data_IF_724323121992
#
_entry.id   IF_724323121992
#
_cell.length_a   1.000
_cell.length_b   1.000
_cell.length_c   1.000
_cell.angle_alpha   90.00
_cell.angle_beta   90.00
_cell.angle_gamma   90.00
#
_symmetry.space_group_name_H-M   'P 1'
#
loop_
_entity.id
_entity.type
_entity.pdbx_description
1 polymer ?
#
# COMPACT_ATOMS: atom_id res chain seq x y z
N UNK A 1 0.20 15.50 1.76
CA UNK A 1 1.66 14.33 1.94
C UNK A 1 0.41 13.26 1.56
N UNK A 2 0.57 12.09 1.64
CA UNK A 2 0.37 10.85 1.68
C UNK A 2 0.92 10.45 2.87
N UNK A 3 0.28 9.37 3.76
CA UNK A 3 0.66 8.23 4.84
C UNK A 3 0.95 7.11 4.37
N UNK A 4 2.07 6.28 4.88
CA UNK A 4 2.61 4.98 4.59
C UNK A 4 2.66 4.49 5.49
N UNK A 5 2.32 3.30 5.74
CA UNK A 5 2.43 2.23 7.02
C UNK A 5 3.12 0.77 6.61
N UNK A 6 4.15 0.48 7.11
CA UNK A 6 4.46 -0.35 6.37
C UNK A 6 4.32 -1.51 7.37
N UNK A 7 3.99 -2.85 6.05
CA UNK A 7 3.48 -4.01 6.99
C UNK A 7 3.74 -4.26 8.51
N UNK A 8 3.38 -5.13 9.37
CA UNK A 8 2.79 -5.58 10.30
C UNK A 8 3.00 -4.16 11.35
N UNK A 9 3.18 -2.89 10.92
CA UNK A 9 2.84 -1.38 11.20
C UNK A 9 4.57 -1.33 12.06
N UNK A 10 5.07 -1.91 11.46
CA UNK A 10 6.85 -1.46 12.07
C UNK A 10 7.52 0.06 11.80
N UNK A 11 6.63 1.15 11.08
CA UNK A 11 7.00 2.12 10.85
C UNK A 11 5.84 2.80 9.84
N UNK A 12 5.75 4.17 9.92
CA UNK A 12 5.35 4.86 9.04
C UNK A 12 5.58 6.28 8.99
N UNK A 13 5.29 6.70 7.61
CA UNK A 13 6.01 7.50 6.93
C UNK A 13 5.00 8.60 6.22
N UNK A 14 4.85 10.07 5.78
CA UNK A 14 4.67 10.79 4.82
C UNK A 14 5.40 10.93 3.47
N UNK A 15 4.91 11.18 2.39
CA UNK A 15 5.65 11.14 0.91
C UNK A 15 4.69 12.29 0.51
N UNK A 16 5.12 12.69 -0.64
CA UNK A 16 4.35 13.60 -1.57
C UNK A 16 3.23 13.27 -2.10
N UNK A 17 2.19 13.86 -2.15
CA UNK A 17 0.90 13.39 -2.92
C UNK A 17 0.76 13.00 -3.96
N UNK A 18 1.63 13.79 -4.96
CA UNK A 18 1.81 12.86 -6.37
C UNK A 18 2.75 11.99 -6.40
N UNK A 19 3.60 11.34 -5.62
CA UNK A 19 4.07 10.58 -5.22
C UNK A 19 2.98 9.16 -5.18
N UNK A 20 3.52 7.96 -5.71
CA UNK A 20 3.15 6.37 -5.42
C UNK A 20 3.98 5.54 -5.38
N UNK A 21 3.70 4.38 -4.72
CA UNK A 21 4.38 3.44 -4.23
C UNK A 21 4.67 2.20 -5.40
N UNK A 22 6.03 1.83 -5.67
CA UNK A 22 6.28 0.97 -6.98
C UNK A 22 6.55 -0.28 -6.30
N UNK A 23 6.56 -1.47 -6.95
CA UNK A 23 7.58 -2.71 -6.87
C UNK A 23 8.98 -2.65 -7.19
N UNK A 24 9.47 -3.15 -6.00
CA UNK A 24 11.21 -3.16 -5.77
C UNK A 24 11.46 -4.52 -4.85
N UNK A 25 12.76 -4.81 -4.51
CA UNK A 25 12.99 -5.68 -3.66
C UNK A 25 12.30 -6.50 -2.88
N UNK A 26 12.34 -7.43 -2.29
CA UNK A 26 11.83 -7.83 -0.87
C UNK A 26 12.13 -7.09 0.38
N UNK A 27 11.01 -7.05 1.07
CA UNK A 27 10.93 -6.02 2.62
C UNK A 27 11.79 -4.49 2.11
N UNK A 28 11.98 -4.21 0.54
CA UNK A 28 12.08 -2.58 0.53
C UNK A 28 11.15 -2.05 -0.23
N UNK A 29 10.44 -0.46 0.19
CA UNK A 29 9.26 0.09 -0.18
C UNK A 29 10.22 1.50 -1.03
N UNK A 30 9.35 1.92 -1.98
CA UNK A 30 9.97 2.29 -3.73
C UNK A 30 9.19 3.32 -3.45
N UNK A 31 8.98 4.71 -3.78
CA UNK A 31 8.21 5.53 -4.14
C UNK A 31 8.90 6.99 -4.82
N UNK A 32 8.81 7.36 -5.73
CA UNK A 32 8.73 8.41 -7.23
C UNK A 32 7.07 8.82 -7.52
N UNK A 33 7.44 9.96 -7.99
CA UNK A 33 6.45 10.29 -8.91
C UNK A 33 6.54 9.77 -10.45
N UNK A 34 5.74 9.16 -11.14
CA UNK A 34 5.93 8.36 -12.36
C UNK A 34 5.72 9.44 -13.85
N UNK A 35 5.05 10.75 -13.30
CA UNK A 35 4.46 11.89 -14.08
C UNK A 35 5.50 12.75 -14.33
N UNK A 36 6.10 13.06 -13.40
CA UNK A 36 7.13 14.12 -13.64
C UNK A 36 8.33 14.03 -12.26
N UNK A 37 9.32 12.66 -12.72
CA UNK A 37 10.09 12.08 -11.90
C UNK A 37 11.22 13.61 -11.07
N UNK A 38 11.20 13.39 -9.93
CA UNK A 38 12.13 14.12 -9.18
C UNK A 38 12.88 12.90 -8.32
N UNK A 39 12.94 12.06 -8.28
CA UNK A 39 13.73 10.92 -7.76
C UNK A 39 13.04 10.08 -7.43
N UNK A 40 13.86 8.71 -6.76
CA UNK A 40 13.45 7.60 -6.23
C UNK A 40 14.29 7.53 -4.91
N UNK A 41 12.99 7.12 -3.78
CA UNK A 41 12.97 7.30 -2.59
C UNK A 41 12.93 6.17 -1.92
N UNK A 42 13.82 4.86 -1.60
CA UNK A 42 13.53 3.51 -0.99
C UNK A 42 13.96 3.32 0.74
N UNK A 43 13.02 2.67 1.32
CA UNK A 43 13.25 2.54 2.89
C UNK A 43 12.83 1.31 2.94
N UNK A 44 14.07 0.70 3.57
CA UNK A 44 13.97 -0.73 4.47
C UNK A 44 13.45 -0.77 5.73
N UNK A 45 13.79 -1.65 6.38
CA UNK A 45 13.56 -1.80 8.12
C UNK A 45 13.85 -3.24 8.50
N UNK A 46 14.97 -3.09 9.08
CA UNK A 46 15.59 -4.67 10.13
C UNK A 46 15.24 -4.24 11.66
N UNK A 47 14.96 -5.27 12.54
CA UNK A 47 14.42 -4.98 13.82
C UNK A 47 15.48 -6.00 14.73
N UNK A 48 15.98 -5.66 15.16
CA UNK A 48 17.16 -6.02 16.32
C UNK A 48 16.57 -7.04 17.16
N UNK A 49 17.25 -7.71 17.87
CA UNK A 49 16.84 -8.30 19.26
C UNK A 49 17.20 -7.50 20.70
N UNK A 50 18.23 -6.49 20.35
CA UNK A 50 18.92 -4.98 21.21
C UNK A 50 18.55 -3.69 20.60
N UNK A 51 17.78 -3.17 21.76
CA UNK A 51 17.73 -2.26 21.60
C UNK A 51 18.83 -1.09 21.40
N UNK A 52 19.93 -1.51 21.23
CA UNK A 52 21.01 -0.61 20.38
C UNK A 52 21.56 -1.03 19.21
N UNK A 53 20.45 -1.71 18.34
CA UNK A 53 20.53 -2.51 17.21
C UNK A 53 20.85 -1.60 15.91
N UNK A 54 19.92 -0.23 16.28
CA UNK A 54 20.34 0.85 14.98
C UNK A 54 21.38 1.47 15.53
N UNK A 55 21.59 1.69 16.67
CA UNK A 55 23.30 1.87 16.58
C UNK A 55 24.05 1.31 16.35
N UNK A 56 24.20 0.04 16.27
CA UNK A 56 25.29 -0.92 15.87
C UNK A 56 25.34 -0.97 14.27
N UNK A 57 23.87 -0.38 13.36
CA UNK A 57 24.25 -1.14 12.56
C UNK A 57 24.70 0.91 11.63
N UNK A 58 24.29 1.95 12.76
CA UNK A 58 25.27 2.91 12.28
C UNK A 58 26.71 3.03 12.44
N UNK A 59 26.63 2.34 13.24
CA UNK A 59 28.18 1.98 13.83
C UNK A 59 29.29 1.06 12.70
N UNK A 60 28.38 0.06 12.23
CA UNK A 60 29.13 -0.67 11.08
C UNK A 60 28.92 0.07 10.07
N UNK A 61 28.15 1.01 9.09
CA UNK A 61 28.38 1.87 8.12
C UNK A 61 29.63 2.73 8.16
N UNK A 62 29.44 3.47 9.50
CA UNK A 62 30.80 3.71 9.03
C UNK A 62 32.25 3.66 9.35
N UNK A 63 32.38 2.34 9.78
CA UNK A 63 32.99 1.43 10.00
C UNK A 63 33.56 0.99 9.03
N UNK A 64 32.61 0.66 7.79
CA UNK A 64 33.25 -0.63 6.60
C UNK A 64 32.57 0.44 4.90
N UNK A 65 31.80 1.72 5.45
CA UNK A 65 31.71 2.57 4.53
C UNK A 65 33.04 4.02 4.56
N UNK A 66 34.28 4.11 4.21
CA UNK A 66 35.06 4.87 3.99
C UNK A 66 34.53 6.33 3.54
N UNK A 67 33.20 6.83 2.88
CA UNK A 67 32.46 7.48 2.06
C UNK A 67 31.63 8.10 3.21
N UNK A 68 30.87 6.85 4.11
CA UNK A 68 29.99 7.59 5.36
C UNK A 68 30.74 8.75 6.41
N UNK A 69 29.50 9.55 6.49
CA UNK A 69 30.00 10.25 7.62
C UNK A 69 28.74 10.43 8.81
N UNK A 70 29.13 10.58 10.24
CA UNK A 70 27.95 10.32 11.19
C UNK A 70 27.63 11.89 10.72
N UNK A 71 25.80 12.28 10.91
CA UNK A 71 25.18 12.46 10.89
C UNK A 71 23.59 12.94 11.61
N UNK A 72 22.60 13.71 11.17
CA UNK A 72 20.98 13.64 11.62
C UNK A 72 20.27 14.32 10.96
N UNK A 73 19.22 13.94 10.64
CA UNK A 73 17.68 14.20 10.24
C UNK A 73 17.17 14.78 11.43
N UNK A 74 16.81 16.22 11.34
CA UNK A 74 16.27 16.49 12.67
C UNK A 74 16.67 15.84 14.11
N UNK A 75 15.78 15.43 14.83
CA UNK A 75 16.22 14.61 15.64
C UNK A 75 17.06 13.09 15.69
N UNK A 76 17.24 12.09 14.42
CA UNK A 76 17.10 10.80 13.87
C UNK A 76 18.76 11.18 13.90
N UNK A 77 19.44 10.50 14.62
CA UNK A 77 20.94 10.28 14.41
C UNK A 77 21.08 8.85 12.97
N UNK A 78 22.57 9.01 12.31
CA UNK A 78 22.41 8.47 10.89
C UNK A 78 24.00 8.68 10.43
N UNK A 79 24.29 7.39 9.87
CA UNK A 79 25.27 7.31 9.03
C UNK A 79 24.83 8.02 7.47
N UNK A 80 25.39 8.59 6.86
CA UNK A 80 24.99 9.56 5.55
C UNK A 80 26.22 9.45 4.92
N UNK A 81 25.74 8.90 3.49
CA UNK A 81 26.95 9.15 2.41
C UNK A 81 26.36 9.11 0.70
N UNK A 82 26.65 9.62 -0.11
CA UNK A 82 26.53 9.83 -1.37
C UNK A 82 27.63 9.32 -2.45
N UNK A 83 26.69 8.42 -3.61
CA UNK A 83 27.28 8.06 -4.70
C UNK A 83 27.14 8.86 -5.84
N UNK A 84 28.15 8.92 -7.05
CA UNK A 84 27.52 9.31 -8.44
C UNK A 84 28.12 8.87 -9.04
N UNK A 85 26.96 8.10 -10.37
CA UNK A 85 27.44 6.90 -11.10
C UNK A 85 26.40 7.49 -12.76
N UNK A 86 27.16 6.93 -13.32
CA UNK A 86 26.43 7.06 -15.02
C UNK A 86 25.70 5.62 -15.06
N UNK A 87 24.77 5.91 -15.83
CA UNK A 87 23.78 5.38 -16.34
C UNK A 87 22.73 5.63 -17.51
N UNK A 88 23.02 5.03 -18.47
CA UNK A 88 22.34 5.26 -20.28
C UNK A 88 22.70 6.55 -20.60
N UNK A 89 24.02 7.11 -20.41
CA UNK A 89 24.62 8.23 -20.94
C UNK A 89 23.91 9.30 -19.65
N UNK A 90 23.44 9.47 -18.92
CA UNK A 90 22.82 10.18 -17.41
C UNK A 90 23.39 10.15 -16.37
N UNK A 91 24.06 11.39 -15.58
CA UNK A 91 24.12 11.16 -14.10
C UNK A 91 23.37 11.01 -13.34
N UNK A 92 23.26 9.88 -12.16
CA UNK A 92 22.87 10.06 -11.06
C UNK A 92 23.58 10.59 -9.75
N UNK A 93 23.12 10.83 -8.60
CA UNK A 93 23.64 11.10 -7.29
C UNK A 93 22.23 10.19 -6.73
N UNK A 94 22.78 8.86 -6.07
CA UNK A 94 21.95 8.59 -5.02
C UNK A 94 23.07 8.97 -3.88
N UNK A 95 21.46 9.62 -2.77
CA UNK A 95 22.24 9.53 -1.21
C UNK A 95 21.71 8.26 -0.44
N UNK A 96 22.17 7.77 0.23
CA UNK A 96 22.25 6.69 2.04
C UNK A 96 22.06 7.34 3.18
N UNK A 97 21.52 7.37 3.74
CA UNK A 97 21.07 7.08 5.18
C UNK A 97 20.83 5.61 6.03
N UNK A 98 21.68 5.53 6.74
CA UNK A 98 21.62 4.22 7.73
C UNK A 98 21.23 5.32 8.93
N UNK A 99 19.93 4.94 9.30
CA UNK A 99 18.65 5.55 10.49
C UNK A 99 19.12 4.50 11.39
N UNK A 100 19.21 5.21 13.16
CA UNK A 100 19.21 4.96 14.44
C UNK A 100 17.85 5.07 15.02
N UNK A 101 16.68 3.85 14.89
CA UNK A 101 15.52 4.23 15.94
C UNK A 101 15.68 2.63 16.95
N UNK A 102 16.84 2.99 17.51
CA UNK A 102 17.28 1.86 19.31
C UNK A 102 17.11 0.95 18.58
N UNK A 103 16.15 -0.19 18.75
CA UNK A 103 15.80 -1.48 18.47
C UNK A 103 15.59 -1.85 16.78
N UNK A 104 15.70 -0.68 15.98
CA UNK A 104 15.07 -1.32 14.85
C UNK A 104 16.05 -0.13 13.76
N UNK A 105 16.70 -0.78 12.80
CA UNK A 105 17.55 0.08 11.95
C UNK A 105 16.68 -0.21 10.97
N UNK A 106 16.82 1.61 10.23
CA UNK A 106 16.44 1.88 9.01
C UNK A 106 17.58 2.29 7.33
N UNK A 107 17.28 1.62 6.47
CA UNK A 107 18.42 2.23 5.03
C UNK A 107 17.35 3.20 4.26
N UNK A 108 17.61 4.05 4.39
CA UNK A 108 17.01 4.91 2.89
C UNK A 108 18.03 5.02 2.12
N UNK A 109 17.39 5.12 0.87
CA UNK A 109 18.45 5.89 -0.24
C UNK A 109 17.48 6.65 -1.47
N UNK A 110 17.62 7.85 -2.12
CA UNK A 110 17.31 8.51 -2.70
C UNK A 110 18.17 9.05 -3.62
N UNK A 111 17.45 8.48 -4.79
CA UNK A 111 18.56 8.57 -6.47
C UNK A 111 17.68 9.64 -6.89
N UNK A 112 18.39 10.50 -7.35
CA UNK A 112 18.34 11.82 -8.56
C UNK A 112 19.00 12.15 -9.72
N UNK A 113 18.61 13.05 -10.26
CA UNK A 113 19.72 13.39 -11.35
C UNK A 113 20.56 14.17 -10.60
N UNK A 114 21.81 14.21 -10.97
CA UNK A 114 23.34 15.02 -11.03
C UNK A 114 22.90 15.84 -10.19
N UNK A 115 23.24 16.11 -9.15
CA UNK A 115 23.31 17.21 -8.04
C UNK A 115 21.70 17.39 -8.03
N UNK A 116 20.80 16.56 -7.74
CA UNK A 116 19.45 16.55 -7.17
C UNK A 116 19.08 17.11 -5.97
N UNK A 117 18.42 17.72 -5.38
CA UNK A 117 18.35 18.23 -3.84
C UNK A 117 17.77 16.98 -3.56
N UNK A 118 18.05 16.85 -2.28
CA UNK A 118 17.77 15.73 -1.24
C UNK A 118 16.81 16.04 -0.09
N UNK A 119 16.51 17.63 -0.05
CA UNK A 119 15.50 17.80 0.75
C UNK A 119 14.32 17.04 1.11
N UNK A 120 13.71 16.73 -0.10
CA UNK A 120 12.84 15.76 -0.52
C UNK A 120 12.37 14.30 0.65
N UNK A 121 13.68 14.17 0.34
CA UNK A 121 13.81 12.83 1.03
C UNK A 121 14.25 12.72 2.43
N UNK A 122 14.84 13.90 2.53
CA UNK A 122 14.90 14.17 4.36
C UNK A 122 14.23 15.01 4.75
N UNK A 123 12.78 15.60 4.29
CA UNK A 123 11.51 15.42 4.68
C UNK A 123 10.66 14.92 4.87
N UNK A 124 10.70 13.35 3.75
CA UNK A 124 10.26 12.24 4.03
C UNK A 124 10.35 11.00 5.03
N UNK A 125 12.18 11.50 5.35
CA UNK A 125 12.81 10.62 6.71
C UNK A 125 12.60 11.37 8.18
N UNK A 126 12.43 12.56 7.91
CA UNK A 126 11.92 13.58 9.37
C UNK A 126 10.48 13.18 9.59
N UNK A 127 9.59 12.35 8.62
CA UNK A 127 8.13 12.20 9.35
C UNK A 127 8.25 10.98 9.41
N UNK A 128 9.08 9.88 9.78
CA UNK A 128 9.06 8.57 9.68
C UNK A 128 8.68 8.77 11.11
N UNK A 129 7.89 7.43 11.51
CA UNK A 129 7.30 7.13 13.17
C UNK A 129 7.13 5.85 13.37
N UNK A 130 7.87 5.55 14.59
CA UNK A 130 8.15 3.78 14.99
C UNK A 130 7.35 4.03 16.20
N UNK A 131 5.86 3.04 15.70
CA UNK A 131 4.67 3.10 16.67
C UNK A 131 5.73 2.18 18.28
N UNK A 132 5.05 2.72 19.65
CA UNK A 132 5.15 1.01 20.87
C UNK A 132 4.77 0.53 20.10
N UNK A 133 4.88 -0.87 20.31
CA UNK A 133 4.63 -2.23 20.41
C UNK A 133 3.47 -2.31 20.96
N UNK A 134 3.19 -1.57 22.08
CA UNK A 134 1.32 -1.92 22.41
C UNK A 134 0.29 -1.20 21.98
N UNK A 135 0.61 -0.64 20.98
CA UNK A 135 0.24 0.98 20.30
C UNK A 135 0.48 0.44 18.57
N UNK A 136 -0.01 -0.22 18.31
CA UNK A 136 0.66 -0.32 16.54
C UNK A 136 -0.44 0.61 15.80
N UNK A 137 -0.28 0.80 14.82
CA UNK A 137 -1.54 1.69 14.22
C UNK A 137 -2.95 1.12 14.18
N UNK A 138 -3.71 2.26 14.23
CA UNK A 138 -5.50 1.82 14.40
C UNK A 138 -6.66 2.11 13.36
N UNK A 139 -6.79 2.00 13.55
CA UNK A 139 -8.30 2.16 12.13
C UNK A 139 -7.56 3.09 11.36
N UNK A 140 -6.46 3.05 10.94
CA UNK A 140 -5.53 4.07 9.42
C UNK A 140 -6.55 3.54 8.19
N UNK A 141 -6.80 4.66 8.05
CA UNK A 141 -7.35 4.64 6.24
C UNK A 141 -6.14 4.95 5.16
N UNK A 142 -4.71 4.29 4.92
CA UNK A 142 -3.49 4.81 3.76
C UNK A 142 -4.01 4.71 2.65
N UNK A 143 -3.58 5.52 1.42
CA UNK A 143 -3.39 5.06 0.31
C UNK A 143 -3.32 3.67 -0.06
N UNK A 144 -3.84 3.01 -1.24
CA UNK A 144 -3.46 1.52 -1.33
C UNK A 144 -1.85 1.20 -1.55
N UNK A 145 -1.61 0.23 -0.73
CA UNK A 145 0.09 -0.50 -0.86
C UNK A 145 -0.21 -1.15 -1.78
N UNK A 146 0.76 -1.68 -2.73
CA UNK A 146 1.18 -2.63 -3.96
C UNK A 146 0.49 -4.30 -3.08
N UNK A 147 0.84 -4.24 -1.75
CA UNK A 147 0.36 -5.12 -1.45
C UNK A 147 -0.76 -5.45 -1.66
N UNK A 148 -1.84 -4.31 -1.07
CA UNK A 148 -3.41 -4.68 -1.24
C UNK A 148 -3.91 -4.94 -2.67
N UNK A 149 -2.98 -3.71 -3.23
CA UNK A 149 -3.37 -3.85 -5.05
C UNK A 149 -2.79 -5.39 -5.47
N UNK A 150 -2.04 -6.05 -4.95
CA UNK A 150 -1.30 -7.21 -5.29
C UNK A 150 -2.83 -8.66 -4.97
N UNK A 151 -3.12 -8.19 -3.59
CA UNK A 151 -4.75 -9.20 -3.05
C UNK A 151 -6.03 -8.75 -3.71
N UNK A 152 -6.24 -7.34 -4.28
CA UNK A 152 -7.51 -7.22 -5.34
C UNK A 152 -6.88 -7.87 -6.63
N UNK A 153 -5.61 -7.57 -7.37
CA UNK A 153 -5.07 -8.03 -8.41
C UNK A 153 -5.70 -9.52 -8.45
N UNK A 154 -5.62 -10.77 -7.70
CA UNK A 154 -5.35 -11.71 -7.44
C UNK A 154 -6.81 -12.45 -7.52
N UNK A 155 -7.54 -12.08 -6.66
CA UNK A 155 -9.08 -11.85 -6.59
C UNK A 155 -9.81 -11.55 -8.19
N UNK A 156 -9.48 -10.73 -8.87
CA UNK A 156 -9.89 -10.07 -9.74
C UNK A 156 -9.35 -11.69 -11.06
N UNK A 157 -7.87 -11.48 -10.66
CA UNK A 157 -7.92 -12.96 -12.07
C UNK A 157 -8.41 -13.94 -11.85
N UNK A 158 -8.81 -14.57 -10.31
CA UNK A 158 -10.03 -15.72 -9.74
C UNK A 158 -11.03 -15.86 -10.37
N UNK A 159 -11.39 -14.65 -10.13
CA UNK A 159 -13.24 -14.13 -10.54
C UNK A 159 -13.14 -14.39 -12.38
N UNK A 160 -12.24 -13.80 -12.97
CA UNK A 160 -11.70 -13.91 -14.27
C UNK A 160 -12.30 -15.25 -15.05
N UNK A 161 -11.34 -15.90 -14.59
CA UNK A 161 -11.09 -17.51 -14.85
C UNK A 161 -11.80 -18.29 -14.52
N UNK A 162 -12.57 -17.94 -13.08
CA UNK A 162 -13.81 -19.02 -12.65
C UNK A 162 -14.81 -18.18 -13.47
N UNK A 163 -15.74 -17.06 -13.80
CA UNK A 163 -16.28 -17.11 -14.87
C UNK A 163 -16.52 -17.44 -16.59
N UNK A 164 -15.04 -16.79 -16.50
CA UNK A 164 -14.43 -18.10 -17.78
C UNK A 164 -14.58 -19.43 -17.78
N UNK A 165 -14.22 -20.78 -17.01
CA UNK A 165 -14.83 -22.03 -16.99
C UNK A 165 -16.34 -22.19 -17.06
N UNK A 166 -16.92 -21.15 -15.94
CA UNK A 166 -18.26 -22.26 -15.24
C UNK A 166 -19.65 -21.27 -16.19
N UNK A 167 -19.26 -20.28 -16.44
CA UNK A 167 -20.62 -19.73 -17.38
C UNK A 167 -19.89 -19.33 -19.59
N UNK A 168 -18.80 -19.62 -19.70
CA UNK A 168 -17.88 -19.71 -20.71
C UNK A 168 -18.08 -18.20 -21.24
N UNK A 169 -18.01 -17.28 -20.24
CA UNK A 169 -18.19 -15.54 -20.06
C UNK A 169 -16.83 -14.86 -20.23
N UNK A 170 -17.08 -13.69 -20.42
CA UNK A 170 -15.54 -13.07 -20.14
C UNK A 170 -16.03 -11.97 -19.12
N UNK A 171 -15.00 -11.54 -18.32
CA UNK A 171 -15.19 -10.56 -17.24
C UNK A 171 -14.36 -9.23 -17.09
N UNK A 172 -15.17 -8.35 -17.36
CA UNK A 172 -14.52 -6.95 -17.67
C UNK A 172 -14.94 -5.61 -16.54
N UNK A 173 -15.01 -6.41 -15.42
CA UNK A 173 -15.24 -5.21 -14.02
C UNK A 173 -16.68 -4.39 -14.18
N UNK A 174 -17.45 -4.70 -15.24
CA UNK A 174 -18.39 -3.46 -15.58
C UNK A 174 -19.81 -4.39 -14.72
N UNK A 175 -20.86 -3.37 -14.47
CA UNK A 175 -21.82 -3.37 -13.59
C UNK A 175 -22.43 -4.92 -14.45
N UNK A 176 -22.69 -5.21 -15.50
CA UNK A 176 -23.32 -6.04 -16.12
C UNK A 176 -22.78 -7.14 -15.69
N UNK A 177 -21.58 -7.34 -15.09
CA UNK A 177 -20.51 -8.54 -14.49
C UNK A 177 -21.04 -8.90 -13.41
N UNK A 178 -22.05 -8.00 -12.45
CA UNK A 178 -22.49 -8.20 -11.15
C UNK A 178 -23.38 -9.87 -11.33
N UNK A 179 -24.56 -9.78 -12.12
CA UNK A 179 -25.15 -10.93 -12.36
C UNK A 179 -24.68 -12.41 -13.11
N UNK A 180 -23.13 -11.56 -13.44
CA UNK A 180 -22.23 -13.05 -13.41
C UNK A 180 -21.50 -14.05 -12.28
N UNK A 181 -21.01 -12.74 -11.36
CA UNK A 181 -20.98 -13.29 -10.11
C UNK A 181 -22.00 -13.92 -9.35
N UNK A 182 -23.20 -13.28 -9.28
CA UNK A 182 -24.39 -13.98 -8.86
C UNK A 182 -24.77 -15.48 -9.45
N UNK A 183 -24.87 -15.23 -10.99
CA UNK A 183 -24.78 -16.46 -11.52
C UNK A 183 -24.01 -17.55 -10.68
N UNK A 184 -22.49 -17.71 -10.91
CA UNK A 184 -21.44 -18.70 -10.44
C UNK A 184 -21.67 -19.39 -8.75
N UNK A 185 -22.03 -18.05 -7.84
CA UNK A 185 -22.59 -18.04 -5.98
C UNK A 185 -23.51 -18.71 -6.41
N UNK A 186 -24.86 -18.57 -7.17
CA UNK A 186 -26.16 -19.36 -7.28
C UNK A 186 -26.07 -21.20 -7.99
N UNK A 187 -24.96 -21.07 -8.32
CA UNK A 187 -24.69 -22.80 -9.16
C UNK A 187 -24.59 -23.74 -8.46
N UNK A 188 -24.05 -23.77 -7.31
CA UNK A 188 -23.78 -24.56 -5.93
C UNK A 188 -22.54 -25.23 -6.70
N UNK A 189 -21.28 -24.80 -7.58
CA UNK A 189 -20.39 -24.76 -7.42
C UNK A 189 -19.13 -24.79 -6.97
N UNK A 190 -19.59 -23.59 -6.56
CA UNK A 190 -18.52 -22.61 -5.47
C UNK A 190 -18.61 -23.29 -4.24
N UNK A 191 -17.58 -23.56 -3.06
CA UNK A 191 -18.11 -23.55 -1.51
C UNK A 191 -17.92 -22.02 -1.50
N UNK A 192 -19.41 -21.66 -0.94
CA UNK A 192 -19.19 -20.33 -0.26
C UNK A 192 -19.24 -20.31 0.69
N UNK A 193 -19.48 -21.35 1.17
CA UNK A 193 -18.77 -21.66 3.07
C UNK A 193 -17.98 -21.24 3.33
N UNK A 194 -16.44 -21.46 2.27
CA UNK A 194 -15.07 -20.87 2.65
C UNK A 194 -15.12 -19.85 2.62
N UNK A 195 -14.29 -18.78 4.01
CA UNK A 195 -14.10 -17.97 3.68
C UNK A 195 -13.23 -16.92 2.69
N UNK A 196 -12.38 -17.71 2.06
CA UNK A 196 -11.28 -17.59 1.09
C UNK A 196 -12.16 -17.09 -0.71
N UNK A 197 -13.24 -17.94 -0.35
CA UNK A 197 -13.68 -18.12 -1.63
C UNK A 197 -14.90 -17.26 -1.67
N UNK A 198 -15.42 -16.96 -0.51
CA UNK A 198 -16.40 -15.53 -0.28
C UNK A 198 -15.45 -14.36 -0.38
N UNK A 199 -14.40 -14.02 0.60
CA UNK A 199 -13.51 -13.03 -0.22
C UNK A 199 -13.46 -12.79 -0.97
N UNK A 200 -12.61 -13.46 -1.89
CA UNK A 200 -11.84 -13.69 -3.40
C UNK A 200 -13.55 -12.95 -4.08
N UNK A 201 -15.15 -13.40 -3.93
CA UNK A 201 -16.05 -12.60 -4.62
C UNK A 201 -16.65 -11.21 -4.21
N UNK A 202 -16.06 -11.68 -2.92
CA UNK A 202 -15.87 -9.67 -2.30
C UNK A 202 -15.34 -8.73 -2.96
N UNK A 203 -13.59 -9.01 -2.75
CA UNK A 203 -12.91 -8.18 -3.91
C UNK A 203 -13.67 -7.58 -5.36
N UNK A 204 -13.75 -9.08 -6.03
CA UNK A 204 -13.99 -8.78 -7.16
C UNK A 204 -15.35 -8.00 -7.26
N UNK A 205 -16.16 -7.85 -6.38
CA UNK A 205 -17.48 -7.22 -6.29
C UNK A 205 -17.40 -5.72 -5.81
N UNK A 206 -16.64 -5.98 -5.38
CA UNK A 206 -15.99 -4.22 -4.97
C UNK A 206 -15.01 -3.58 -6.24
N UNK A 207 -14.31 -4.80 -6.77
CA UNK A 207 -13.33 -3.93 -7.71
C UNK A 207 -14.56 -3.47 -8.92
N UNK A 208 -15.80 -4.20 -9.23
CA UNK A 208 -16.40 -3.46 -9.87
C UNK A 208 -17.48 -2.09 -9.32
N UNK A 209 -17.72 -2.08 -8.31
CA UNK A 209 -17.78 -0.90 -7.43
C UNK A 209 -17.15 0.22 -7.34
N UNK A 210 -15.77 0.15 -7.06
CA UNK A 210 -14.72 0.79 -7.49
C UNK A 210 -14.45 1.65 -8.91
N UNK A 211 -14.41 0.91 -10.03
CA UNK A 211 -14.63 0.94 -11.08
C UNK A 211 -15.61 1.91 -11.88
N UNK A 212 -16.91 1.31 -11.41
CA UNK A 212 -18.45 2.09 -11.87
C UNK A 212 -18.93 3.22 -10.34
N UNK A 213 -18.23 3.36 -9.67
CA UNK A 213 -18.82 4.40 -8.99
C UNK A 213 -17.74 5.47 -8.56
N UNK A 214 -18.13 7.16 -9.10
CA UNK A 214 -17.29 7.99 -9.33
C UNK A 214 -17.09 8.37 -7.59
N UNK A 215 -15.90 8.70 -7.19
CA UNK A 215 -15.51 8.96 -5.90
C UNK A 215 -15.25 7.96 -5.36
N UNK A 216 -15.31 6.63 -5.54
CA UNK A 216 -15.22 5.39 -4.86
C UNK A 216 -13.72 4.68 -5.09
N UNK A 217 -12.98 4.67 -4.49
CA UNK A 217 -11.58 4.50 -4.29
C UNK A 217 -11.17 3.16 -3.51
N UNK A 218 -9.96 2.62 -4.09
CA UNK A 218 -9.59 1.56 -2.93
C UNK A 218 -8.42 2.26 -2.06
N UNK A 219 -8.37 1.91 -0.90
CA UNK A 219 -7.73 2.47 0.09
C UNK A 219 -6.82 0.97 0.97
N UNK A 220 -5.80 1.23 1.70
CA UNK A 220 -5.72 0.23 2.64
C UNK A 220 -6.25 0.46 4.04
N UNK A 221 -6.78 -0.32 4.93
CA UNK A 221 -7.50 -0.37 6.23
C UNK A 221 -6.21 -1.34 6.95
N UNK A 222 -5.61 -0.35 8.09
CA UNK A 222 -4.42 -0.46 9.05
C UNK A 222 -5.09 -1.14 10.82
N UNK A 223 -5.15 -2.17 10.84
CA UNK A 223 -5.79 -2.17 12.28
C UNK A 223 -4.47 -3.34 13.01
N UNK A 224 -3.92 -2.82 13.44
CA UNK A 224 -2.65 -3.45 13.90
C UNK A 224 -2.23 -4.60 12.76
N UNK A 225 -2.45 -5.83 13.27
CA UNK A 225 -2.30 -6.74 12.60
C UNK A 225 -2.95 -6.89 11.08
N UNK A 226 -4.10 -6.69 11.29
CA UNK A 226 -5.61 -6.68 10.09
C UNK A 226 -4.89 -5.82 9.39
N UNK A 227 -4.50 -5.64 7.99
CA UNK A 227 -4.26 -4.95 7.03
C UNK A 227 -5.05 -5.48 6.03
N UNK A 228 -5.63 -4.47 5.16
CA UNK A 228 -6.16 -5.75 3.85
C UNK A 228 -7.00 -4.32 3.20
N UNK A 229 -7.55 -4.33 1.57
CA UNK A 229 -8.32 -3.27 0.91
C UNK A 229 -9.31 -3.00 1.46
N UNK A 230 -9.62 -2.20 1.14
CA UNK A 230 -11.23 -1.07 1.59
C UNK A 230 -11.47 -0.55 0.47
N UNK A 231 -12.99 -0.22 0.09
CA UNK A 231 -13.09 1.25 -0.54
C UNK A 231 -13.30 2.34 0.91
N UNK A 232 -12.98 3.50 -0.06
CA UNK A 232 -13.22 4.82 0.81
C UNK A 232 -14.08 5.78 -0.45
N UNK A 233 -15.30 6.38 -0.19
CA UNK A 233 -15.67 7.34 -0.89
C UNK A 233 -15.23 8.86 -0.50
N UNK A 234 -14.16 9.23 -1.51
CA UNK A 234 -13.36 10.54 -1.53
C UNK A 234 -12.57 10.04 -0.48
N UNK A 235 -12.70 11.21 0.86
CA UNK A 235 -11.85 11.71 1.86
C UNK A 235 -12.24 11.46 2.88
N UNK A 236 -14.01 10.78 2.39
CA UNK A 236 -15.23 10.60 3.73
C UNK A 236 -14.90 9.58 4.84
N UNK A 237 -15.66 9.30 5.82
CA UNK A 237 -15.40 8.63 6.90
C UNK A 237 -16.47 7.06 6.42
N UNK A 238 -17.35 7.25 4.88
CA UNK A 238 -17.64 6.29 4.62
C UNK A 238 -16.85 5.37 3.78
N UNK A 239 -16.68 4.10 4.67
CA UNK A 239 -16.26 2.82 4.26
C UNK A 239 -16.50 1.81 3.94
N UNK A 240 -16.01 1.08 3.07
CA UNK A 240 -17.07 -0.16 2.41
C UNK A 240 -15.81 -1.82 2.60
N UNK A 241 -15.94 -2.16 3.66
CA UNK A 241 -15.39 -3.37 3.60
C UNK A 241 -15.61 -4.39 2.93
N UNK A 242 -14.62 -4.87 1.88
CA UNK A 242 -15.06 -6.04 1.15
C UNK A 242 -15.80 -7.04 1.77
N UNK A 243 -15.02 -7.69 2.84
CA UNK A 243 -15.85 -8.80 3.63
C UNK A 243 -17.33 -9.05 3.83
N UNK A 244 -18.02 -7.30 4.26
CA UNK A 244 -19.28 -7.10 4.61
C UNK A 244 -20.13 -7.40 3.25
N UNK A 245 -19.57 -7.07 2.02
CA UNK A 245 -20.13 -7.19 0.54
C UNK A 245 -21.04 -9.25 0.16
N UNK A 246 -19.98 -9.67 0.90
CA UNK A 246 -20.61 -11.05 0.41
C UNK A 246 -20.78 -11.82 1.36
N UNK A 247 -21.61 -12.12 2.98
CA UNK A 247 -21.81 -12.27 4.03
C UNK A 247 -21.96 -13.64 3.79
N UNK A 248 -22.16 -13.74 5.29
CA UNK A 248 -22.39 -15.29 5.24
C UNK A 248 -23.88 -15.91 5.20
N UNK A 249 -24.16 -14.82 5.49
CA UNK A 249 -26.32 -14.88 5.30
C UNK A 249 -26.75 -14.90 4.22
N UNK A 250 -27.21 -16.27 3.28
CA UNK A 250 -27.92 -16.34 2.33
C UNK A 250 -29.20 -16.16 2.49
N UNK A 251 -30.07 -15.90 1.61
CA UNK A 251 -29.46 -15.80 -0.07
C UNK A 251 -29.22 -14.23 0.06
N UNK A 252 -28.09 -13.67 -0.92
CA UNK A 252 -27.58 -12.52 -1.59
C UNK A 252 -28.25 -12.33 -2.55
N UNK A 253 -28.01 -10.89 -2.58
CA UNK A 253 -28.57 -9.84 -4.21
C UNK A 253 -27.26 -8.89 -3.80
N UNK A 254 -26.23 -9.36 -4.92
CA UNK A 254 -25.37 -8.47 -5.27
C UNK A 254 -26.02 -7.26 -6.52
N UNK A 255 -27.18 -7.33 -7.04
CA UNK A 255 -27.55 -6.18 -7.63
C UNK A 255 -28.00 -5.03 -6.60
N UNK A 256 -29.31 -5.54 -5.72
CA UNK A 256 -29.71 -4.64 -4.59
C UNK A 256 -28.64 -4.12 -3.83
N UNK A 257 -27.41 -4.96 -3.66
CA UNK A 257 -26.16 -4.18 -2.64
C UNK A 257 -25.77 -3.28 -3.60
N UNK A 258 -25.29 -3.38 -4.86
CA UNK A 258 -24.86 -2.30 -6.03
C UNK A 258 -25.75 -1.19 -5.67
N UNK A 259 -27.28 -1.14 -6.02
CA UNK A 259 -28.10 -0.43 -5.99
C UNK A 259 -27.90 0.55 -4.87
N UNK A 260 -27.56 0.20 -3.52
CA UNK A 260 -27.75 0.83 -2.52
C UNK A 260 -26.81 1.70 -2.28
N UNK A 261 -25.13 0.87 -2.75
CA UNK A 261 -23.95 1.55 -2.56
C UNK A 261 -24.26 2.79 -3.63
N UNK A 262 -24.79 2.48 -4.62
CA UNK A 262 -24.60 3.90 -5.45
C UNK A 262 -25.95 4.66 -5.50
N UNK A 263 -27.08 4.70 -4.75
CA UNK A 263 -27.54 5.31 -3.81
C UNK A 263 -27.08 6.34 -3.28
N UNK A 264 -26.41 5.56 -2.30
CA UNK A 264 -25.23 6.43 -1.08
C UNK A 264 -24.41 7.41 -1.57
N UNK A 265 -23.55 7.20 -2.60
CA UNK A 265 -22.83 7.66 -3.29
C UNK A 265 -22.90 9.14 -4.19
N UNK A 266 -24.55 8.80 -4.48
CA UNK A 266 -25.33 9.90 -4.89
C UNK A 266 -25.87 11.09 -4.31
N UNK A 267 -26.16 10.56 -2.81
CA UNK A 267 -26.41 11.72 -1.74
C UNK A 267 -25.18 11.80 -1.34
N UNK A 268 -23.87 11.67 -1.17
CA UNK A 268 -23.05 12.31 -0.91
C UNK A 268 -22.71 13.08 -1.69
N UNK A 269 -22.41 12.79 -2.89
CA UNK A 269 -22.08 13.76 -3.94
C UNK A 269 -23.03 14.92 -4.58
N UNK A 270 -24.17 14.88 -4.01
CA UNK A 270 -24.68 16.24 -4.26
C UNK A 270 -25.10 17.22 -2.56
N UNK A 271 -24.56 16.70 -1.86
CA UNK A 271 -23.39 17.51 -0.72
C UNK A 271 -22.67 18.61 -0.78
#
# INVERSE_FOLDING_TARGET
MKKYISPGSWFSLEYPADWNEFEDTEDTFLFYNSSRWNGNFRISATKGKADSYGTDCLRAELKENPSAVISRIGEIPCAYSLETFQENGSVYTTYFWVLDYGAMCMECSFTTTKNGEKIIAETIINTICVPLAEHGFRHEIIPIRILEIGVVNTAYSWIEKTIKKELSKDFTGEEKDIAKIQQVMDSGKLDIHQKEIRYHLAIAFASIIAKNTEGMEWKTYVDGASEYPVLQFMDSEWIIHPADLVSENWPIDLTEIYRRIRLQASKMNGM
#
